data_IF_161361518051
#
_entry.id   IF_161361518051
#
_cell.length_a   1.000
_cell.length_b   1.000
_cell.length_c   1.000
_cell.angle_alpha   90.00
_cell.angle_beta   90.00
_cell.angle_gamma   90.00
#
_symmetry.space_group_name_H-M   'P 1'
#
loop_
_entity.id
_entity.type
_entity.pdbx_description
1 polymer ?
#
# COMPACT_ATOMS: atom_id res chain seq x y z
N UNK A 1 2.13 -11.21 1.81
CA UNK A 1 1.25 -11.80 2.85
C UNK A 1 0.21 -12.76 2.72
N UNK A 2 -0.09 -13.95 3.17
CA UNK A 2 -0.55 -15.19 3.09
C UNK A 2 -2.09 -14.38 2.83
N UNK A 3 -2.79 -15.04 1.95
CA UNK A 3 -4.19 -14.69 1.26
C UNK A 3 -4.46 -13.44 0.78
N UNK A 4 -3.19 -12.45 0.35
CA UNK A 4 -3.03 -11.05 0.10
C UNK A 4 -3.49 -11.59 -1.93
N UNK A 5 -3.48 -10.46 -2.48
CA UNK A 5 -3.46 -10.08 -3.98
C UNK A 5 -2.29 -10.26 -4.78
N UNK A 6 -1.60 -9.87 -4.11
CA UNK A 6 -0.30 -9.94 -4.38
C UNK A 6 0.39 -10.87 -4.30
N UNK A 7 0.55 -11.56 -3.06
CA UNK A 7 0.94 -13.38 -2.69
C UNK A 7 0.51 -14.17 -4.23
N UNK A 8 -1.21 -14.04 -4.30
CA UNK A 8 -1.69 -14.73 -5.87
C UNK A 8 -0.96 -14.11 -7.02
N UNK A 9 -0.94 -13.04 -7.34
CA UNK A 9 -0.49 -12.26 -8.34
C UNK A 9 1.10 -12.84 -8.62
N UNK A 10 1.55 -13.46 -7.36
CA UNK A 10 3.20 -14.16 -7.71
C UNK A 10 2.74 -14.95 -7.69
N UNK A 11 1.92 -16.27 -7.32
CA UNK A 11 2.01 -17.46 -7.79
C UNK A 11 1.40 -17.32 -9.31
N UNK A 12 0.58 -16.59 -9.78
CA UNK A 12 0.39 -16.91 -11.04
C UNK A 12 1.00 -16.10 -11.82
N UNK A 13 1.40 -15.05 -12.26
CA UNK A 13 2.48 -14.21 -12.58
C UNK A 13 3.64 -15.12 -12.91
N UNK A 14 4.17 -14.98 -11.83
CA UNK A 14 5.69 -14.99 -11.99
C UNK A 14 6.26 -16.30 -10.79
N UNK A 15 5.44 -17.02 -10.73
CA UNK A 15 5.61 -18.45 -9.97
C UNK A 15 6.97 -19.48 -10.45
N UNK A 16 7.00 -19.04 -12.02
CA UNK A 16 8.39 -19.75 -12.69
C UNK A 16 9.88 -18.76 -12.09
N UNK A 17 10.25 -19.64 -11.17
CA UNK A 17 11.37 -19.34 -10.59
C UNK A 17 11.37 -18.34 -9.53
N UNK A 18 10.46 -17.88 -8.69
CA UNK A 18 10.04 -17.23 -7.14
C UNK A 18 9.96 -18.85 -6.69
N UNK A 19 10.84 -18.48 -5.23
CA UNK A 19 10.17 -19.34 -4.74
C UNK A 19 9.29 -17.88 -3.39
N UNK A 20 8.22 -18.55 -3.36
CA UNK A 20 7.11 -17.56 -2.34
C UNK A 20 7.31 -17.86 -1.26
N UNK A 21 7.96 -17.24 -0.41
CA UNK A 21 7.36 -17.45 1.60
C UNK A 21 6.28 -16.47 2.07
N UNK A 22 5.68 -17.32 2.31
CA UNK A 22 4.29 -16.31 2.82
C UNK A 22 4.24 -16.55 4.15
N UNK A 23 3.72 -15.25 4.57
CA UNK A 23 3.92 -15.00 6.39
C UNK A 23 2.28 -14.60 6.40
N UNK A 24 1.92 -14.38 8.25
CA UNK A 24 1.19 -14.07 8.68
C UNK A 24 0.54 -12.67 8.10
N UNK A 25 1.57 -11.51 8.26
CA UNK A 25 1.50 -10.10 8.11
C UNK A 25 2.76 -9.38 7.69
N UNK A 26 2.11 -8.64 6.89
CA UNK A 26 3.26 -7.67 6.74
C UNK A 26 4.48 -7.58 7.26
N UNK A 27 4.23 -6.92 8.33
CA UNK A 27 5.37 -7.10 9.60
C UNK A 27 6.09 -7.99 9.48
N UNK A 28 5.97 -9.26 9.70
CA UNK A 28 6.42 -10.68 9.26
C UNK A 28 7.27 -10.72 8.20
N UNK A 29 6.57 -10.19 6.79
CA UNK A 29 7.53 -10.25 5.91
C UNK A 29 8.77 -9.19 5.98
N UNK A 30 8.08 -7.95 6.45
CA UNK A 30 9.78 -7.31 6.56
C UNK A 30 10.91 -7.63 7.85
N UNK A 31 10.55 -8.52 8.49
CA UNK A 31 11.20 -9.12 9.63
C UNK A 31 12.06 -10.27 8.70
N UNK A 32 11.55 -11.09 8.18
CA UNK A 32 12.16 -11.95 7.16
C UNK A 32 13.45 -11.31 6.36
N UNK A 33 12.76 -10.45 5.63
CA UNK A 33 13.70 -9.32 5.10
C UNK A 33 14.83 -8.77 6.08
N UNK A 34 14.93 -8.53 7.01
CA UNK A 34 15.99 -7.76 7.51
C UNK A 34 16.47 -8.79 8.20
N UNK A 35 16.04 -10.37 8.36
CA UNK A 35 16.70 -11.12 8.77
C UNK A 35 17.65 -12.02 7.59
N UNK A 36 17.34 -11.33 6.47
CA UNK A 36 18.04 -12.14 5.55
C UNK A 36 17.84 -13.59 4.99
N UNK A 37 16.32 -13.61 5.34
CA UNK A 37 15.58 -15.00 5.11
C UNK A 37 14.87 -14.68 3.91
N UNK A 38 14.70 -13.77 3.26
CA UNK A 38 13.95 -13.61 1.96
C UNK A 38 14.28 -12.24 1.07
N UNK A 39 14.79 -12.40 0.00
CA UNK A 39 15.85 -11.54 -0.88
C UNK A 39 14.85 -9.95 -1.63
N UNK A 40 13.58 -10.66 -0.85
CA UNK A 40 12.34 -9.17 -1.74
C UNK A 40 11.30 -8.91 -0.61
N UNK A 41 10.31 -8.22 -0.51
CA UNK A 41 9.35 -8.06 -0.30
C UNK A 41 8.12 -7.56 -1.41
N UNK A 42 6.98 -7.78 -1.32
CA UNK A 42 5.83 -7.55 -2.52
C UNK A 42 4.60 -7.15 -1.60
N UNK A 43 4.13 -5.69 -1.80
CA UNK A 43 2.88 -5.61 -1.78
C UNK A 43 2.27 -4.34 -2.04
N UNK A 44 1.49 -3.46 -1.95
CA UNK A 44 1.19 -2.20 -2.40
C UNK A 44 2.23 -1.57 -1.72
N UNK A 45 2.43 -0.65 -2.66
CA UNK A 45 3.87 0.60 -2.49
C UNK A 45 3.50 1.43 -1.12
N UNK A 46 2.63 1.70 -0.90
CA UNK A 46 2.26 2.45 0.31
C UNK A 46 2.44 2.05 1.47
N UNK A 47 1.96 0.67 1.55
CA UNK A 47 2.23 -0.31 2.97
C UNK A 47 3.78 -0.50 3.07
N UNK A 48 4.57 -0.85 1.49
CA UNK A 48 5.90 -1.00 2.18
C UNK A 48 6.69 0.13 2.26
N UNK A 49 5.88 1.36 1.65
CA UNK A 49 6.53 2.78 1.79
C UNK A 49 6.17 3.04 3.51
N UNK A 50 5.30 2.67 3.86
CA UNK A 50 4.93 2.85 5.64
C UNK A 50 5.85 1.86 6.20
N UNK A 51 6.21 0.83 6.40
CA UNK A 51 6.46 -0.35 6.59
C UNK A 51 8.10 0.32 7.00
N UNK A 52 8.99 0.51 5.55
CA UNK A 52 9.98 1.31 5.40
C UNK A 52 10.42 2.63 6.06
N UNK A 53 9.40 3.33 6.54
CA UNK A 53 9.20 4.51 7.59
C UNK A 53 9.31 4.26 9.38
N UNK A 54 9.26 3.09 9.22
CA UNK A 54 9.26 2.74 10.97
C UNK A 54 10.64 2.95 11.42
N UNK A 55 11.02 3.31 12.51
CA UNK A 55 12.10 3.72 13.10
C UNK A 55 12.94 2.30 13.04
N UNK A 56 12.14 1.32 13.36
CA UNK A 56 12.84 -0.21 13.58
C UNK A 56 13.45 -0.70 11.93
N UNK A 57 13.03 -0.45 10.60
CA UNK A 57 13.03 -0.82 9.84
C UNK A 57 14.20 0.79 9.29
N UNK A 58 13.91 1.67 9.50
CA UNK A 58 14.90 2.91 9.13
C UNK A 58 16.17 2.67 8.47
N UNK A 59 16.89 2.58 6.96
CA UNK A 59 18.16 2.79 6.69
C UNK A 59 18.30 0.94 6.40
N UNK A 60 17.49 0.15 6.89
CA UNK A 60 17.55 -1.33 6.44
C UNK A 60 17.32 -1.61 5.31
N UNK A 61 15.83 -1.32 5.05
CA UNK A 61 15.28 -1.42 3.57
C UNK A 61 14.54 -0.57 2.90
N UNK A 62 14.34 -0.32 1.80
CA UNK A 62 13.63 0.84 0.97
C UNK A 62 12.85 0.05 -0.12
N UNK A 63 11.94 0.60 -0.76
CA UNK A 63 10.91 0.60 -1.65
C UNK A 63 11.93 0.65 -2.55
N UNK A 64 11.58 -0.21 -3.69
CA UNK A 64 12.47 -0.04 -4.91
C UNK A 64 11.78 0.25 -6.59
N UNK A 65 10.70 0.71 -6.34
CA UNK A 65 10.08 1.49 -7.15
C UNK A 65 9.66 -0.44 -8.50
N UNK A 66 9.01 0.55 -9.71
CA UNK A 66 8.57 -0.79 -10.66
C UNK A 66 7.14 -1.62 -10.43
N UNK A 67 6.20 -0.60 -10.26
CA UNK A 67 4.63 -1.03 -10.24
C UNK A 67 4.90 -2.02 -11.23
N UNK A 68 4.09 -3.19 -10.39
CA UNK A 68 3.39 -4.46 -12.06
C UNK A 68 1.83 -4.56 -11.60
N UNK A 69 1.26 -3.48 -10.91
CA UNK A 69 0.04 -3.24 -10.99
C UNK A 69 -1.16 -2.57 -10.45
N UNK A 70 -1.74 -2.12 -10.56
CA UNK A 70 -2.63 -0.80 -10.20
C UNK A 70 -3.53 -1.57 -9.11
N UNK A 71 -3.93 -0.88 -8.09
CA UNK A 71 -4.69 -1.25 -7.02
C UNK A 71 -5.65 -0.07 -6.45
N UNK A 72 -7.09 0.08 -6.79
CA UNK A 72 -7.77 0.46 -5.90
C UNK A 72 -8.21 0.24 -4.16
N UNK A 73 -8.12 1.64 -3.55
CA UNK A 73 -9.02 1.19 -2.41
C UNK A 73 -9.59 1.67 -2.24
N UNK A 74 -11.07 1.44 -1.49
CA UNK A 74 -12.01 1.03 -1.40
C UNK A 74 -12.46 1.32 0.13
N UNK A 75 -13.60 2.31 0.33
CA UNK A 75 -14.42 2.62 1.85
C UNK A 75 -15.33 1.72 2.26
N UNK A 76 -15.23 0.02 2.95
CA UNK A 76 -16.64 -0.53 3.09
C UNK A 76 -17.48 -0.38 4.22
N UNK A 77 -18.85 -0.10 3.41
CA UNK A 77 -19.85 0.66 4.47
C UNK A 77 -20.95 -0.19 4.94
N UNK A 78 -21.80 -0.36 5.98
CA UNK A 78 -22.56 -1.38 6.30
C UNK A 78 -23.80 -1.11 5.47
N UNK A 79 -24.37 -2.04 4.56
CA UNK A 79 -25.25 -2.32 4.00
C UNK A 79 -26.30 -1.58 4.73
N UNK A 80 -26.96 -0.89 3.44
CA UNK A 80 -28.10 0.19 3.91
C UNK A 80 -27.77 1.74 4.60
N UNK A 81 -26.22 2.02 5.00
CA UNK A 81 -25.71 2.91 5.23
C UNK A 81 -25.83 3.70 4.08
N UNK A 82 -25.96 5.42 4.06
CA UNK A 82 -26.05 6.63 3.13
C UNK A 82 -25.16 7.45 3.41
N UNK A 83 -24.33 7.02 4.11
CA UNK A 83 -23.12 7.82 4.30
C UNK A 83 -21.89 8.11 3.13
N UNK A 84 -22.08 7.18 2.27
CA UNK A 84 -21.00 6.95 0.93
C UNK A 84 -20.63 8.41 0.21
N UNK A 85 -21.95 9.45 0.39
CA UNK A 85 -21.84 10.55 0.20
C UNK A 85 -20.74 11.60 0.50
N UNK A 86 -20.92 11.27 2.32
CA UNK A 86 -20.10 11.82 3.19
C UNK A 86 -18.77 11.79 3.07
N UNK A 87 -18.56 10.44 2.91
CA UNK A 87 -17.28 9.99 2.39
C UNK A 87 -16.51 10.50 1.73
N UNK A 88 -17.25 10.70 0.53
CA UNK A 88 -16.74 11.14 -0.85
C UNK A 88 -16.25 12.47 -1.23
N UNK A 89 -17.40 13.03 -0.12
CA UNK A 89 -17.32 14.87 0.12
C UNK A 89 -15.84 14.99 1.01
N UNK A 90 -15.92 13.92 2.07
CA UNK A 90 -14.61 14.25 3.38
C UNK A 90 -13.54 13.80 2.27
N UNK A 91 -13.23 12.69 1.52
CA UNK A 91 -11.80 12.67 0.10
C UNK A 91 -11.49 14.21 -0.38
N UNK A 92 -12.88 14.43 -0.88
CA UNK A 92 -12.45 15.29 -2.04
C UNK A 92 -12.44 16.60 -1.06
N UNK A 93 -12.59 17.21 0.15
CA UNK A 93 -12.12 18.22 0.78
C UNK A 93 -10.38 18.10 1.45
N UNK A 94 -10.50 16.94 1.48
CA UNK A 94 -8.71 16.57 2.16
C UNK A 94 -7.66 16.39 0.85
N UNK A 95 -8.33 16.48 -0.39
CA UNK A 95 -7.74 16.77 -1.41
C UNK A 95 -7.20 18.28 -1.64
N UNK A 96 -8.39 19.19 -1.77
CA UNK A 96 -8.77 20.52 -1.42
C UNK A 96 -7.75 21.03 -0.90
N UNK A 97 -7.68 20.68 0.72
CA UNK A 97 -7.37 21.97 1.30
C UNK A 97 -5.71 21.23 1.50
N UNK A 98 -5.13 20.47 1.00
CA UNK A 98 -3.57 19.90 0.77
C UNK A 98 -3.54 18.53 2.40
N UNK A 99 -4.58 18.52 3.15
CA UNK A 99 -4.66 17.51 4.17
C UNK A 99 -4.09 15.92 3.76
N UNK A 100 -4.73 15.90 2.34
CA UNK A 100 -4.34 14.44 1.73
C UNK A 100 -2.98 14.29 1.31
N UNK A 101 -2.19 15.24 1.06
CA UNK A 101 -0.51 15.44 0.82
C UNK A 101 0.27 15.15 2.53
N UNK A 102 -0.57 16.37 3.23
CA UNK A 102 -0.14 16.10 4.39
C UNK A 102 -0.40 14.35 5.34
N UNK A 103 -1.16 14.04 4.55
CA UNK A 103 -1.23 13.07 5.54
C UNK A 103 -0.44 11.54 5.05
N UNK A 104 0.34 11.60 3.75
CA UNK A 104 1.12 11.21 3.11
C UNK A 104 2.86 11.32 3.33
N UNK A 105 2.92 12.36 3.58
CA UNK A 105 4.28 13.35 4.15
C UNK A 105 4.21 12.54 5.54
N UNK A 106 3.32 12.65 6.46
CA UNK A 106 3.60 12.53 7.59
C UNK A 106 3.35 10.75 7.98
N UNK A 107 2.94 9.95 7.53
CA UNK A 107 2.93 8.65 7.61
C UNK A 107 4.38 7.74 6.49
N UNK A 108 5.01 8.50 5.34
CA UNK A 108 5.58 7.39 4.60
C UNK A 108 6.62 8.58 4.23
N UNK A 109 6.72 9.48 3.91
CA UNK A 109 7.58 10.89 3.81
C UNK A 109 8.91 10.47 4.06
N UNK A 110 8.75 10.27 4.94
CA UNK A 110 10.27 9.23 5.94
C UNK A 110 11.35 8.15 4.77
N UNK A 111 10.47 7.30 3.93
CA UNK A 111 10.81 5.85 3.04
C UNK A 111 11.04 6.76 1.80
N UNK A 112 11.02 8.35 1.47
CA UNK A 112 11.15 9.07 0.47
C UNK A 112 9.95 7.89 -0.53
N UNK A 113 9.03 7.88 -0.25
CA UNK A 113 8.07 7.59 -1.41
C UNK A 113 7.52 8.58 -2.14
N UNK A 114 7.30 8.23 -3.49
CA UNK A 114 6.54 9.58 -3.91
C UNK A 114 5.41 8.38 -5.01
N UNK A 115 3.96 9.25 -4.51
CA UNK A 115 3.09 8.74 -5.74
C UNK A 115 2.77 8.60 -6.47
N UNK A 116 2.18 7.95 -7.55
CA UNK A 116 2.08 8.35 -9.11
C UNK A 116 1.20 9.45 -9.26
N UNK A 117 1.58 10.27 -9.68
CA UNK A 117 0.97 11.59 -9.89
C UNK A 117 -0.67 11.47 -10.74
N UNK A 118 -0.67 9.69 -11.88
CA UNK A 118 -1.99 10.02 -12.84
C UNK A 118 -2.86 9.36 -11.94
N UNK A 119 -2.70 8.58 -10.77
CA UNK A 119 -3.46 7.92 -9.73
C UNK A 119 -4.24 8.49 -8.57
N UNK A 120 -2.70 9.45 -8.06
CA UNK A 120 -3.05 10.41 -6.81
C UNK A 120 -2.54 12.07 -6.85
N UNK A 121 -3.63 12.58 -6.46
CA UNK A 121 -4.51 12.26 -5.51
C UNK A 121 -5.70 11.20 -6.41
N UNK A 122 -6.67 10.70 -5.58
CA UNK A 122 -7.26 9.66 -6.37
C UNK A 122 -9.02 10.13 -6.65
N UNK A 123 -9.48 10.38 -7.68
CA UNK A 123 -10.27 10.39 -8.27
C UNK A 123 -11.41 9.24 -7.74
N UNK A 124 -12.73 10.13 -6.46
CA UNK A 124 -13.36 9.48 -6.06
C UNK A 124 -14.87 9.19 -7.06
N UNK A 125 -14.95 7.30 -6.65
CA UNK A 125 -16.12 7.43 -7.75
C UNK A 125 -17.84 7.37 -7.39
N UNK A 126 -18.37 7.00 -8.10
CA UNK A 126 -19.96 7.32 -7.52
C UNK A 126 -20.53 6.14 -6.55
N UNK A 127 -21.41 6.51 -5.41
CA UNK A 127 -21.72 5.58 -4.35
C UNK A 127 -23.06 4.88 -5.47
N UNK A 128 -22.69 3.57 -5.20
CA UNK A 128 -23.97 2.43 -5.70
C UNK A 128 -24.75 2.58 -5.31
#
# INVERSE_FOLDING_TARGET
>A
MTGSTSAQRIKDEYAAGTNLLEQPGYGECVTALVAGTVDAVTTDDIILAGLASLPANEGKVKVVGNPFSEEKYGVGLPKDNDVCADVNSAIEAMIEDGSWQKALDDNVGASGYEPNDSLNPPTVEACA
#
